data_IF_734584354962
#
_entry.id   IF_734584354962
#
_cell.length_a   1.000
_cell.length_b   1.000
_cell.length_c   1.000
_cell.angle_alpha   90.00
_cell.angle_beta   90.00
_cell.angle_gamma   90.00
#
_symmetry.space_group_name_H-M   'P 1'
#
loop_
_entity.id
_entity.type
_entity.pdbx_description
1 polymer ?
#
# COMPACT_ATOMS: atom_id res chain seq x y z
N UNK A 1 15.34 0.47 -1.01
CA UNK A 1 14.43 1.38 0.12
C UNK A 1 14.71 2.87 -1.02
N UNK A 2 13.50 2.80 -1.25
CA UNK A 2 12.49 4.61 -1.53
C UNK A 2 11.68 4.56 -0.24
N UNK A 3 11.92 5.96 -0.01
CA UNK A 3 10.74 6.04 1.49
C UNK A 3 9.70 7.15 1.50
N UNK A 4 9.90 7.10 -0.14
CA UNK A 4 8.77 8.20 -0.78
C UNK A 4 7.26 7.29 -0.85
N UNK A 5 6.91 5.75 -1.60
CA UNK A 5 6.37 5.45 -1.93
C UNK A 5 5.27 5.56 -0.61
N UNK A 6 6.44 4.88 0.38
CA UNK A 6 5.66 4.85 1.39
C UNK A 6 5.23 6.01 2.42
N UNK A 7 5.75 7.05 2.73
CA UNK A 7 5.13 8.19 3.17
C UNK A 7 4.14 8.54 1.98
N UNK A 8 4.08 8.82 0.92
CA UNK A 8 2.97 9.07 0.20
C UNK A 8 1.98 8.46 0.82
N UNK A 9 1.85 6.90 0.59
CA UNK A 9 1.16 6.35 0.77
C UNK A 9 0.60 6.72 2.33
N UNK A 10 1.18 6.61 3.34
CA UNK A 10 0.64 6.94 4.83
C UNK A 10 0.39 8.31 4.91
N UNK A 11 0.76 9.46 4.09
CA UNK A 11 -0.21 10.96 4.29
C UNK A 11 -1.59 11.01 3.91
N UNK A 12 -1.35 9.75 2.51
CA UNK A 12 -3.09 10.22 1.89
C UNK A 12 -3.63 9.15 2.88
N UNK A 13 -3.41 8.11 3.38
CA UNK A 13 -4.24 7.22 4.49
C UNK A 13 -4.54 8.33 5.69
N UNK A 14 -3.74 9.19 6.55
CA UNK A 14 -4.16 9.59 7.55
C UNK A 14 -5.16 11.00 7.44
N UNK A 15 -5.26 11.26 6.20
CA UNK A 15 -6.34 11.95 6.15
C UNK A 15 -7.67 11.69 5.24
N UNK A 16 -7.66 9.63 5.39
CA UNK A 16 -8.77 9.41 5.20
C UNK A 16 -9.07 9.06 6.69
N UNK A 17 -10.81 8.55 6.03
CA UNK A 17 -11.64 8.00 7.76
C UNK A 17 -11.56 6.38 7.70
N UNK A 18 -11.52 6.10 9.40
CA UNK A 18 -11.65 4.82 9.26
C UNK A 18 -12.10 3.54 8.23
N UNK A 19 -11.46 2.71 8.37
CA UNK A 19 -12.41 1.65 7.26
C UNK A 19 -12.63 1.91 5.51
N UNK A 20 -12.05 3.28 5.07
CA UNK A 20 -12.05 3.74 4.11
C UNK A 20 -10.65 2.76 3.04
N UNK A 21 -10.93 2.62 2.30
CA UNK A 21 -9.69 2.17 1.04
C UNK A 21 -9.52 2.85 0.27
N UNK A 22 -7.37 3.01 0.19
CA UNK A 22 -6.91 3.21 -0.51
C UNK A 22 -6.57 1.86 -1.62
N UNK A 23 -6.32 2.52 -3.25
CA UNK A 23 -5.77 1.39 -4.14
C UNK A 23 -4.09 2.36 -4.47
N UNK A 24 -3.24 1.37 -3.87
CA UNK A 24 -1.95 1.96 -3.94
C UNK A 24 -0.94 1.11 -5.54
N UNK A 25 -0.36 1.68 -6.77
CA UNK A 25 0.15 0.92 -7.88
C UNK A 25 1.72 1.12 -7.35
N UNK A 26 1.78 -0.14 -7.47
CA UNK A 26 3.52 -0.10 -7.10
C UNK A 26 4.44 -0.66 -8.40
N UNK A 27 5.67 -0.56 -8.63
CA UNK A 27 6.66 -1.57 -9.57
C UNK A 27 6.85 -2.65 -8.42
N UNK A 28 7.28 -3.64 -9.74
CA UNK A 28 8.08 -4.37 -9.05
C UNK A 28 9.10 -4.06 -8.62
N UNK A 29 9.94 -5.34 -7.44
CA UNK A 29 10.83 -5.15 -7.01
C UNK A 29 10.90 -4.58 -5.38
N UNK A 30 11.39 -4.31 -4.73
CA UNK A 30 11.29 -2.89 -3.43
C UNK A 30 10.13 -2.59 -3.08
N UNK A 31 9.20 -1.92 -3.93
CA UNK A 31 7.95 -1.17 -3.98
C UNK A 31 6.97 -2.03 -3.30
N UNK A 32 6.62 -3.26 -3.84
CA UNK A 32 5.52 -4.31 -4.02
C UNK A 32 5.87 -4.94 -2.27
N UNK A 33 7.54 -4.97 -1.79
CA UNK A 33 7.38 -5.79 -1.26
C UNK A 33 7.91 -4.88 0.47
N UNK A 34 7.71 -3.83 0.27
CA UNK A 34 8.14 -2.89 1.73
C UNK A 34 6.67 -2.27 2.09
N UNK A 35 6.05 -1.21 1.20
CA UNK A 35 4.91 -1.07 1.15
C UNK A 35 4.05 -1.50 1.76
N UNK A 36 3.68 -2.54 1.16
CA UNK A 36 2.24 -3.21 2.07
C UNK A 36 2.78 -3.94 3.53
N UNK A 37 4.47 -4.23 3.78
CA UNK A 37 4.49 -4.92 4.81
C UNK A 37 4.72 -3.40 5.98
N UNK A 38 5.28 -2.16 5.09
CA UNK A 38 5.24 -1.30 6.26
C UNK A 38 4.09 -0.51 7.18
N UNK A 39 2.85 -0.81 6.03
CA UNK A 39 1.54 -0.52 6.19
C UNK A 39 0.83 -1.47 6.85
N UNK A 40 1.34 -3.06 7.09
CA UNK A 40 1.09 -4.01 8.43
C UNK A 40 1.24 -3.38 9.72
N UNK A 41 2.73 -2.75 9.77
CA UNK A 41 3.32 -3.02 10.50
C UNK A 41 2.62 -1.46 11.33
N UNK A 42 2.39 -0.24 10.41
CA UNK A 42 1.28 0.44 11.02
C UNK A 42 0.08 0.12 11.65
N UNK A 43 -0.46 -0.67 11.55
CA UNK A 43 -1.65 -1.58 11.60
C UNK A 43 -2.72 -1.65 10.99
N UNK A 44 -2.29 -0.62 9.69
CA UNK A 44 -3.66 -1.11 8.50
C UNK A 44 -3.65 -2.74 7.86
N UNK A 45 -4.93 -2.63 7.16
CA UNK A 45 -5.54 -4.21 6.79
C UNK A 45 -4.97 -4.24 5.18
N UNK A 46 -3.73 -5.14 5.09
CA UNK A 46 -4.41 -5.15 3.13
C UNK A 46 -5.08 -5.98 2.95
N UNK A 47 -6.11 -5.81 2.17
CA UNK A 47 -7.20 -6.57 1.16
C UNK A 47 -6.77 -7.29 -0.06
N UNK A 48 -5.59 -6.51 -0.42
CA UNK A 48 -5.66 -7.05 -1.77
C UNK A 48 -3.84 -6.85 -2.09
N UNK A 49 -2.79 -7.59 -3.18
CA UNK A 49 -1.95 -7.66 -3.71
C UNK A 49 -1.69 -8.17 -4.78
N UNK A 50 -1.71 -7.97 -5.83
CA UNK A 50 -2.11 -8.63 -7.37
C UNK A 50 -1.26 -7.39 -8.76
N UNK A 51 -0.89 -8.56 -8.95
CA UNK A 51 -0.59 -7.62 -10.65
C UNK A 51 -1.19 -7.16 -11.44
N UNK A 52 -1.17 -6.44 -11.74
CA UNK A 52 -2.08 -5.39 -12.83
C UNK A 52 -1.68 -6.14 -14.10
N UNK A 53 -0.72 -6.65 -14.62
CA UNK A 53 -0.09 -7.63 -15.72
C UNK A 53 0.36 -8.51 -15.74
N UNK A 54 0.16 -9.66 -17.04
CA UNK A 54 0.55 -10.96 -16.81
C UNK A 54 2.26 -11.13 -16.50
N UNK A 55 2.96 -9.83 -16.96
CA UNK A 55 4.37 -9.59 -16.88
C UNK A 55 4.39 -9.52 -15.39
N UNK A 56 3.95 -8.67 -14.81
CA UNK A 56 4.03 -8.62 -13.36
C UNK A 56 4.73 -7.06 -13.13
N UNK A 57 5.08 -6.03 -13.85
CA UNK A 57 5.90 -5.03 -14.10
C UNK A 57 5.13 -3.91 -12.71
N UNK A 58 4.06 -3.97 -12.77
CA UNK A 58 2.86 -3.29 -11.51
C UNK A 58 2.00 -4.24 -10.91
N UNK A 59 2.04 -3.32 -9.54
CA UNK A 59 1.10 -4.03 -8.62
C UNK A 59 0.18 -3.40 -8.18
N UNK A 60 -1.02 -3.42 -8.20
CA UNK A 60 -2.16 -3.47 -7.06
C UNK A 60 -1.76 -3.56 -5.48
N UNK A 61 -2.14 -2.71 -4.56
CA UNK A 61 -1.87 -3.07 -3.52
C UNK A 61 -3.94 -2.37 -3.03
N UNK A 62 -4.82 -3.03 -2.56
CA UNK A 62 -5.56 -2.41 -1.67
C UNK A 62 -5.64 -2.71 -0.19
N UNK A 63 -5.46 -1.31 0.31
CA UNK A 63 -5.49 -1.03 1.99
C UNK A 63 -6.34 -0.70 2.62
N UNK A 64 -7.07 -0.94 3.64
CA UNK A 64 -8.40 -0.56 4.40
C UNK A 64 -7.15 0.45 5.62
N UNK A 65 -7.36 1.69 5.98
CA UNK A 65 -7.45 2.59 6.95
C UNK A 65 -8.23 1.63 8.24
N UNK A 66 -7.33 1.24 8.98
CA UNK A 66 -7.65 0.71 10.45
C UNK A 66 -7.20 1.95 11.63
N UNK A 67 -8.44 2.28 12.38
CA UNK A 67 -7.59 3.40 13.53
C UNK A 67 -7.28 3.04 14.19
N UNK A 68 -5.88 3.93 14.68
CA UNK A 68 -5.12 3.72 15.74
C UNK A 68 -5.71 3.85 16.96
#
# INVERSE_FOLDING_TARGET
MCPLNYVKTKLKLEMMDAGERLEVWLDAGDPIKNVPMSLRNDGHKILAEEPLEPDARHFKVLVEKVEG
#
